data_IF_541755460330
#
_entry.id   IF_541755460330
#
_cell.length_a   1.000
_cell.length_b   1.000
_cell.length_c   1.000
_cell.angle_alpha   90.00
_cell.angle_beta   90.00
_cell.angle_gamma   90.00
#
_symmetry.space_group_name_H-M   'P 1'
#
loop_
_entity.id
_entity.type
_entity.pdbx_description
1 polymer ?
#
# COMPACT_ATOMS: atom_id res chain seq x y z
N UNK A 1 -54.28 39.56 -0.30
CA UNK A 1 -54.19 40.52 -1.03
C UNK A 1 -52.98 40.48 -1.29
N UNK A 2 -52.86 40.20 -3.19
CA UNK A 2 -51.42 40.15 -3.50
C UNK A 2 -50.76 41.76 -3.71
N UNK A 3 -48.97 41.19 -3.30
CA UNK A 3 -48.34 42.51 -4.51
C UNK A 3 -47.16 41.84 -4.64
N UNK A 4 -47.24 41.77 -6.03
CA UNK A 4 -45.94 41.36 -7.23
C UNK A 4 -44.87 42.11 -7.34
N UNK A 5 -43.76 42.10 -7.07
CA UNK A 5 -42.76 43.38 -7.59
C UNK A 5 -41.31 42.79 -7.54
N UNK A 6 -40.45 41.91 -9.07
CA UNK A 6 -40.17 42.28 -9.98
C UNK A 6 -38.61 41.77 -9.82
N UNK A 7 -38.28 41.27 -10.91
CA UNK A 7 -36.84 40.13 -10.62
C UNK A 7 -35.55 41.90 -11.52
N UNK A 8 -34.49 41.61 -11.10
CA UNK A 8 -33.72 42.11 -11.35
C UNK A 8 -32.50 41.98 -11.63
N UNK A 9 -32.28 40.99 -13.07
CA UNK A 9 -30.86 40.23 -13.80
C UNK A 9 -29.72 41.32 -13.42
N UNK A 10 -28.76 41.45 -12.85
CA UNK A 10 -27.21 42.28 -13.16
C UNK A 10 -26.55 41.39 -13.46
N UNK A 11 -26.29 42.03 -15.43
CA UNK A 11 -24.82 41.10 -16.32
C UNK A 11 -23.73 41.58 -15.52
N UNK A 12 -22.91 40.75 -15.97
CA UNK A 12 -21.21 41.33 -15.47
C UNK A 12 -20.56 41.88 -16.40
N UNK A 13 -19.37 42.40 -15.98
CA UNK A 13 -18.37 41.95 -16.32
C UNK A 13 -17.08 41.39 -16.10
N UNK A 14 -16.12 40.28 -16.39
CA UNK A 14 -15.22 39.62 -16.13
C UNK A 14 -13.86 40.50 -16.38
N UNK A 15 -13.16 40.28 -15.55
CA UNK A 15 -11.34 40.76 -16.02
C UNK A 15 -10.79 39.21 -15.98
N UNK A 16 -10.27 38.62 -16.87
CA UNK A 16 -8.93 37.81 -16.75
C UNK A 16 -7.94 38.72 -16.85
N UNK A 17 -7.02 38.34 -16.35
CA UNK A 17 -5.48 38.54 -16.41
C UNK A 17 -4.97 37.41 -16.78
N UNK A 18 -4.60 36.84 -18.27
CA UNK A 18 -3.62 35.81 -18.27
C UNK A 18 -2.27 36.88 -18.57
N UNK A 19 -1.20 35.93 -17.47
CA UNK A 19 0.01 36.50 -17.42
C UNK A 19 0.89 35.45 -17.98
N UNK A 20 0.89 36.05 -19.89
CA UNK A 20 2.08 35.36 -20.54
C UNK A 20 3.39 35.16 -20.00
N UNK A 21 4.26 34.27 -19.98
CA UNK A 21 5.13 34.39 -20.10
C UNK A 21 6.34 33.39 -20.81
N UNK A 22 6.50 34.13 -22.45
CA UNK A 22 7.36 33.49 -23.48
C UNK A 22 8.75 33.83 -23.59
N UNK A 23 9.13 33.12 -23.48
CA UNK A 23 10.94 33.05 -24.41
C UNK A 23 11.05 31.80 -24.33
N UNK A 24 11.80 31.18 -25.63
CA UNK A 24 12.59 30.22 -25.79
C UNK A 24 14.21 30.23 -25.90
N UNK A 25 14.65 28.77 -25.75
CA UNK A 25 16.16 27.96 -26.38
C UNK A 25 16.97 27.74 -25.31
N UNK A 26 17.50 26.99 -26.13
CA UNK A 26 19.34 26.49 -25.52
C UNK A 26 19.16 24.89 -25.44
N UNK A 27 19.16 24.27 -26.42
CA UNK A 27 19.99 22.72 -25.74
C UNK A 27 21.61 22.57 -25.56
N UNK A 28 21.52 21.81 -24.42
CA UNK A 28 22.78 21.08 -24.58
C UNK A 28 22.51 19.97 -23.68
N UNK A 29 22.10 18.32 -24.25
CA UNK A 29 22.29 17.32 -23.27
C UNK A 29 23.92 16.75 -24.27
N UNK A 30 24.68 16.28 -22.86
CA UNK A 30 25.94 15.75 -22.81
C UNK A 30 27.02 15.63 -21.88
N UNK A 31 27.60 14.73 -20.87
CA UNK A 31 28.35 14.48 -21.01
C UNK A 31 28.50 12.73 -20.14
N UNK A 32 28.09 11.75 -21.36
CA UNK A 32 28.92 10.30 -21.22
C UNK A 32 30.22 11.07 -21.97
N UNK A 33 31.37 10.51 -21.39
CA UNK A 33 32.24 9.53 -22.26
C UNK A 33 33.67 9.76 -21.85
N UNK A 34 34.39 8.35 -21.12
CA UNK A 34 35.42 8.09 -21.47
C UNK A 34 35.91 6.42 -20.69
N UNK A 35 35.42 5.81 -21.27
CA UNK A 35 36.36 4.44 -21.23
C UNK A 35 37.46 4.04 -21.29
N UNK A 36 38.41 3.17 -20.22
CA UNK A 36 39.15 2.76 -21.22
C UNK A 36 39.42 1.12 -20.56
N UNK A 37 39.57 -0.19 -21.11
CA UNK A 37 39.40 -1.10 -20.55
C UNK A 37 41.24 -1.77 -20.74
N UNK A 38 41.21 -2.97 -19.84
CA UNK A 38 41.92 -4.02 -20.64
C UNK A 38 43.70 -3.83 -20.01
N UNK A 39 44.49 -4.77 -19.48
CA UNK A 39 44.85 -6.47 -19.72
C UNK A 39 45.21 -7.12 -18.19
N UNK A 40 44.53 -8.18 -18.18
CA UNK A 40 45.02 -9.10 -18.42
C UNK A 40 46.15 -9.65 -17.40
N UNK A 41 46.29 -10.80 -16.04
CA UNK A 41 46.91 -11.86 -16.51
C UNK A 41 46.63 -12.93 -15.28
N UNK A 42 45.76 -14.21 -15.36
CA UNK A 42 45.86 -15.11 -14.78
C UNK A 42 47.13 -15.73 -15.45
N UNK A 43 48.17 -16.73 -14.55
CA UNK A 43 47.15 -18.39 -14.36
C UNK A 43 48.09 -18.85 -13.26
N UNK A 44 47.30 -19.61 -12.88
CA UNK A 44 48.11 -21.00 -12.68
C UNK A 44 48.85 -21.39 -10.92
N UNK A 45 47.82 -21.82 -10.01
CA UNK A 45 48.36 -23.27 -9.51
C UNK A 45 49.38 -24.24 -9.17
N UNK A 46 49.13 -24.29 -7.66
CA UNK A 46 50.08 -26.01 -7.55
C UNK A 46 50.13 -25.84 -5.49
N UNK A 47 49.41 -26.83 -5.51
CA UNK A 47 49.41 -28.05 -4.37
C UNK A 47 50.04 -27.32 -2.71
N UNK A 48 49.66 -27.78 -1.95
CA UNK A 48 49.50 -28.93 -0.89
C UNK A 48 50.50 -28.41 0.36
N UNK A 49 50.08 -29.11 1.63
CA UNK A 49 49.76 -29.52 3.12
C UNK A 49 49.65 -29.36 3.90
N UNK A 50 48.56 -30.69 4.70
CA UNK A 50 48.52 -31.06 5.90
C UNK A 50 48.70 -29.76 6.82
N UNK A 51 47.31 -29.86 7.59
CA UNK A 51 47.67 -30.38 9.13
C UNK A 51 46.30 -30.93 9.75
N UNK A 52 46.60 -32.34 10.06
CA UNK A 52 45.70 -33.57 10.86
C UNK A 52 45.30 -33.07 12.14
N UNK A 53 44.16 -33.35 12.60
CA UNK A 53 43.84 -33.64 14.26
C UNK A 53 42.92 -33.01 14.60
N UNK A 54 41.87 -32.83 14.96
CA UNK A 54 41.05 -32.49 16.26
C UNK A 54 40.64 -33.57 16.40
N UNK A 55 40.74 -34.04 18.03
CA UNK A 55 40.35 -34.96 19.15
C UNK A 55 39.08 -34.87 19.78
N UNK A 56 38.48 -35.80 19.80
CA UNK A 56 36.99 -36.21 20.38
C UNK A 56 37.28 -35.95 21.54
N UNK A 57 36.51 -35.44 22.49
CA UNK A 57 35.84 -34.95 23.86
C UNK A 57 34.24 -34.67 23.40
N UNK A 58 33.41 -35.98 24.37
CA UNK A 58 32.29 -35.94 24.82
C UNK A 58 32.47 -34.94 26.23
N UNK A 59 31.39 -34.41 26.67
CA UNK A 59 31.18 -33.74 27.99
C UNK A 59 29.60 -33.36 27.77
N UNK A 60 28.65 -33.81 28.57
CA UNK A 60 27.53 -33.44 28.37
C UNK A 60 27.04 -32.23 29.76
N UNK A 61 25.49 -32.02 29.37
CA UNK A 61 24.69 -31.41 30.27
C UNK A 61 24.84 -29.69 30.32
N UNK A 62 24.09 -28.97 29.48
CA UNK A 62 23.08 -28.00 30.54
C UNK A 62 22.03 -27.81 29.51
N UNK A 63 20.68 -28.18 30.43
CA UNK A 63 19.69 -27.91 29.77
C UNK A 63 19.00 -26.57 30.45
N UNK A 64 19.62 -26.09 29.07
CA UNK A 64 18.22 -24.43 29.15
C UNK A 64 17.55 -24.62 29.01
N UNK A 65 16.66 -25.24 30.29
CA UNK A 65 15.28 -24.72 29.84
C UNK A 65 15.08 -22.92 30.10
N UNK A 66 14.77 -22.74 28.49
CA UNK A 66 14.43 -21.35 28.41
C UNK A 66 12.88 -21.00 28.84
N UNK A 67 12.85 -20.21 29.98
CA UNK A 67 11.38 -19.96 30.33
C UNK A 67 10.59 -19.69 29.39
N UNK A 68 9.55 -20.46 28.88
CA UNK A 68 8.55 -20.50 28.41
C UNK A 68 7.72 -19.26 29.12
N UNK A 69 8.47 -17.67 28.45
CA UNK A 69 7.27 -17.05 29.13
C UNK A 69 5.97 -17.40 28.76
N UNK A 70 4.75 -17.13 29.23
CA UNK A 70 3.46 -17.02 29.28
C UNK A 70 3.57 -15.53 28.85
N UNK A 71 3.87 -15.06 27.86
CA UNK A 71 3.56 -14.00 26.95
C UNK A 71 2.33 -14.10 26.84
N UNK A 72 1.19 -13.69 27.44
CA UNK A 72 -0.41 -13.47 27.56
C UNK A 72 -0.32 -12.75 26.04
N UNK A 73 -0.81 -13.62 24.99
CA UNK A 73 -1.06 -13.10 23.59
C UNK A 73 -1.79 -11.69 23.65
N UNK A 74 -1.39 -11.06 23.89
CA UNK A 74 -2.05 -9.44 24.08
C UNK A 74 -3.45 -9.31 22.89
N UNK A 75 -3.00 -9.97 21.76
CA UNK A 75 -3.84 -10.08 20.50
C UNK A 75 -4.27 -11.28 20.42
N UNK A 76 -4.43 -12.24 21.30
CA UNK A 76 -4.86 -13.12 21.84
C UNK A 76 -7.08 -12.79 21.58
N UNK A 77 -7.42 -12.15 22.23
CA UNK A 77 -8.72 -11.26 22.91
C UNK A 77 -9.21 -11.09 21.69
N UNK A 78 -8.89 -10.86 20.56
CA UNK A 78 -8.95 -9.88 19.07
C UNK A 78 -9.31 -11.42 18.30
N UNK A 79 -10.38 -10.67 17.39
CA UNK A 79 -10.34 -12.19 16.11
C UNK A 79 -8.46 -11.61 15.46
N UNK A 80 -8.54 -12.67 14.48
CA UNK A 80 -7.65 -12.83 13.30
C UNK A 80 -7.87 -11.89 11.92
N UNK A 81 -9.42 -11.73 12.17
CA UNK A 81 -9.77 -10.30 11.03
C UNK A 81 -9.80 -9.18 11.86
N UNK A 82 -9.70 -8.62 12.82
CA UNK A 82 -9.25 -7.41 13.18
C UNK A 82 -7.73 -7.29 12.92
N UNK A 83 -7.04 -8.52 13.72
CA UNK A 83 -5.86 -8.13 13.88
C UNK A 83 -5.33 -7.90 12.32
N UNK A 84 -5.74 -8.80 11.35
CA UNK A 84 -5.21 -8.00 9.90
C UNK A 84 -5.67 -6.99 9.48
N UNK A 85 -6.75 -6.44 9.86
CA UNK A 85 -7.42 -4.59 9.50
C UNK A 85 -6.05 -4.17 9.72
N UNK A 86 -6.13 -4.17 11.33
CA UNK A 86 -5.45 -3.08 12.20
C UNK A 86 -3.66 -3.32 11.41
N UNK A 87 -3.04 -4.36 11.11
CA UNK A 87 -1.91 -5.17 10.69
C UNK A 87 -1.71 -4.05 9.05
N UNK A 88 -2.61 -4.23 8.38
CA UNK A 88 -2.46 -4.24 7.20
C UNK A 88 -3.09 -2.32 6.93
N UNK A 89 -4.04 -1.92 7.67
CA UNK A 89 -3.49 -0.30 7.89
C UNK A 89 -1.96 0.24 8.70
N UNK A 90 -1.40 -0.38 9.25
CA UNK A 90 -0.31 -0.28 9.94
C UNK A 90 0.74 -0.15 8.78
N UNK A 91 0.92 -1.26 7.83
CA UNK A 91 1.45 -1.11 6.84
C UNK A 91 1.76 -0.03 5.80
N UNK A 92 -0.28 0.21 5.70
CA UNK A 92 -0.18 0.78 4.19
C UNK A 92 -1.13 1.92 4.11
N UNK A 93 -1.79 2.13 5.11
CA UNK A 93 -2.80 3.25 5.42
C UNK A 93 -2.04 4.29 5.21
N UNK A 94 -2.60 5.70 4.46
CA UNK A 94 -1.61 6.75 4.41
C UNK A 94 -1.27 7.63 5.50
N UNK A 95 -2.52 7.62 6.80
CA UNK A 95 -2.23 7.90 7.56
C UNK A 95 -2.26 7.04 8.59
N UNK A 96 -1.83 7.25 9.95
CA UNK A 96 -1.83 6.27 11.30
C UNK A 96 -2.53 7.16 12.20
N UNK A 97 -2.34 8.62 12.07
CA UNK A 97 -2.97 9.34 13.33
C UNK A 97 -4.63 9.67 12.61
N UNK A 98 -5.44 8.33 12.59
CA UNK A 98 -6.67 8.28 12.66
C UNK A 98 -7.84 8.17 13.21
N UNK A 99 -8.83 9.02 13.71
CA UNK A 99 -10.21 9.00 14.46
C UNK A 99 -10.85 7.82 14.48
N UNK A 100 -11.10 7.03 13.29
CA UNK A 100 -11.57 5.50 13.33
C UNK A 100 -11.01 5.13 12.30
N UNK A 101 -11.12 3.86 11.88
CA UNK A 101 -11.18 2.85 11.00
C UNK A 101 -12.35 2.21 10.18
N UNK A 102 -13.20 2.59 8.95
CA UNK A 102 -13.76 1.65 8.59
C UNK A 102 -13.23 0.52 7.84
N UNK A 103 -13.95 -0.25 7.81
CA UNK A 103 -13.88 -1.85 7.45
C UNK A 103 -15.42 -2.06 6.64
N UNK A 104 -15.17 -2.13 5.69
CA UNK A 104 -16.07 -2.18 4.34
C UNK A 104 -15.72 -4.09 3.50
N UNK A 105 -16.69 -4.48 3.36
CA UNK A 105 -16.59 -5.84 2.52
C UNK A 105 -16.98 -5.93 1.25
N UNK A 106 -16.92 -6.06 0.06
CA UNK A 106 -17.28 -5.82 -0.57
C UNK A 106 -16.75 -7.78 -1.53
N UNK A 107 -18.28 -8.11 -2.16
CA UNK A 107 -17.88 -9.50 -2.91
C UNK A 107 -17.68 -9.43 -4.20
N UNK A 108 -17.20 -10.26 -4.32
CA UNK A 108 -16.85 -10.71 -5.87
C UNK A 108 -18.07 -10.51 -6.98
N UNK A 109 -17.63 -10.17 -7.99
CA UNK A 109 -18.72 -9.19 -8.92
C UNK A 109 -19.09 -8.19 -8.79
N UNK A 110 -18.91 -7.36 -7.31
CA UNK A 110 -19.29 -6.46 -7.43
C UNK A 110 -18.91 -5.50 -8.37
N UNK A 111 -18.92 -4.40 -9.01
CA UNK A 111 -18.14 -2.93 -9.62
C UNK A 111 -17.19 -2.17 -8.65
N UNK A 112 -15.81 -1.88 -9.35
CA UNK A 112 -14.94 -1.69 -8.96
C UNK A 112 -15.53 0.07 -9.02
N UNK A 113 -16.78 0.53 -9.62
CA UNK A 113 -16.87 2.19 -9.32
C UNK A 113 -18.54 1.93 -10.00
N UNK A 114 -19.73 1.81 -8.77
CA UNK A 114 -20.90 1.48 -8.67
C UNK A 114 -21.43 2.55 -9.84
N UNK A 115 -20.82 3.81 -9.50
CA UNK A 115 -21.86 4.84 -10.46
C UNK A 115 -21.61 4.91 -11.94
N UNK A 116 -20.45 3.37 -12.19
CA UNK A 116 -19.90 3.43 -13.85
C UNK A 116 -20.54 2.10 -14.53
N UNK A 117 -21.44 2.18 -15.68
CA UNK A 117 -22.10 0.58 -15.95
C UNK A 117 -21.05 0.36 -16.88
N UNK A 118 -19.67 0.51 -17.45
CA UNK A 118 -18.96 0.34 -18.13
C UNK A 118 -17.44 -0.32 -16.98
N UNK A 119 -17.75 -0.23 -15.53
CA UNK A 119 -16.99 -0.79 -14.63
C UNK A 119 -16.44 -2.26 -14.65
N UNK A 120 -14.96 -2.92 -14.27
CA UNK A 120 -14.81 -3.70 -14.79
C UNK A 120 -15.31 -4.48 -12.90
N UNK A 121 -15.36 -5.49 -12.42
CA UNK A 121 -15.66 -6.10 -11.20
C UNK A 121 -14.52 -6.17 -10.40
N UNK A 122 -14.41 -7.05 -9.42
CA UNK A 122 -13.56 -7.36 -8.50
C UNK A 122 -13.56 -8.86 -8.54
N UNK A 123 -12.50 -9.43 -8.83
CA UNK A 123 -12.55 -10.84 -9.24
C UNK A 123 -12.81 -11.82 -8.18
N UNK A 124 -12.27 -11.35 -7.17
CA UNK A 124 -12.72 -12.01 -5.63
C UNK A 124 -13.14 -11.42 -4.51
N UNK A 125 -13.40 -11.50 -3.33
CA UNK A 125 -13.97 -11.34 -2.11
C UNK A 125 -12.78 -10.21 -1.34
N UNK A 126 -13.08 -8.76 -1.21
CA UNK A 126 -12.26 -8.04 -1.11
C UNK A 126 -12.60 -6.55 0.32
N UNK A 127 -11.74 -6.44 1.36
CA UNK A 127 -11.64 -5.35 1.85
C UNK A 127 -11.04 -4.20 1.69
N UNK A 128 -12.23 -3.03 1.85
CA UNK A 128 -11.30 -1.55 1.55
C UNK A 128 -11.87 -1.42 3.47
N UNK A 129 -10.67 -0.76 3.90
CA UNK A 129 -10.29 -0.05 4.82
C UNK A 129 -10.21 1.19 4.88
N UNK A 130 -10.86 2.18 5.44
CA UNK A 130 -10.85 3.94 5.11
C UNK A 130 -10.56 4.52 6.28
N UNK A 131 -9.73 5.56 6.30
CA UNK A 131 -9.89 6.53 7.91
C UNK A 131 -11.36 7.18 7.61
N UNK A 132 -11.65 8.16 8.55
CA UNK A 132 -12.53 9.09 8.87
C UNK A 132 -12.70 10.27 8.11
N UNK A 133 -11.62 10.61 7.61
CA UNK A 133 -11.30 11.28 6.61
C UNK A 133 -10.43 11.14 5.20
N UNK A 134 -10.90 12.03 4.41
CA UNK A 134 -10.52 11.23 2.94
C UNK A 134 -9.18 11.58 2.46
N UNK A 135 -8.62 12.81 3.33
CA UNK A 135 -6.61 12.86 3.81
C UNK A 135 -6.09 11.33 4.55
N UNK A 136 -6.65 10.98 5.37
CA UNK A 136 -6.76 9.58 5.93
C UNK A 136 -6.52 8.19 4.71
N UNK A 137 -7.30 8.31 3.49
CA UNK A 137 -7.17 7.31 2.50
C UNK A 137 -7.68 5.95 2.76
N UNK A 138 -7.35 5.37 1.59
CA UNK A 138 -8.17 3.83 2.18
C UNK A 138 -7.17 2.96 1.11
N UNK A 139 -7.23 1.77 1.56
CA UNK A 139 -6.53 0.36 1.20
C UNK A 139 -7.64 -0.29 0.57
N UNK A 140 -7.49 -1.62 -0.65
CA UNK A 140 -8.31 -2.20 -0.81
C UNK A 140 -7.81 -3.51 -1.17
N UNK A 141 -7.82 -4.64 -0.85
CA UNK A 141 -7.01 -5.76 -0.73
C UNK A 141 -8.44 -7.12 -0.66
N UNK A 142 -7.71 -8.32 -1.10
CA UNK A 142 -7.99 -9.60 -0.73
C UNK A 142 -6.96 -10.47 0.43
N UNK A 143 -7.21 -11.10 1.41
CA UNK A 143 -6.83 -12.30 2.32
C UNK A 143 -6.07 -13.17 1.56
N UNK A 144 -5.12 -13.69 1.37
CA UNK A 144 -4.71 -15.17 1.07
C UNK A 144 -4.77 -15.92 2.20
N UNK A 145 -4.48 -15.35 3.15
CA UNK A 145 -4.72 -16.40 4.68
C UNK A 145 -3.46 -16.89 5.15
N UNK A 146 -2.45 -16.22 4.65
CA UNK A 146 -0.68 -17.14 4.71
C UNK A 146 -0.19 -15.56 5.25
N UNK A 147 -1.00 -14.63 5.63
CA UNK A 147 -0.13 -13.34 5.97
C UNK A 147 -0.17 -12.28 4.92
N UNK A 148 0.16 -12.45 3.62
CA UNK A 148 0.29 -11.92 2.36
C UNK A 148 -1.38 -11.48 1.84
N UNK A 149 -1.28 -10.46 1.33
CA UNK A 149 -2.60 -10.00 0.56
C UNK A 149 -2.45 -9.85 -0.62
N UNK A 150 -3.50 -9.62 -1.59
CA UNK A 150 -3.96 -8.65 -2.74
C UNK A 150 -4.48 -7.66 -2.51
N UNK A 151 -3.51 -6.39 -2.99
CA UNK A 151 -3.77 -5.02 -3.16
C UNK A 151 -4.03 -4.15 -4.14
N UNK A 152 -5.05 -3.86 -4.35
CA UNK A 152 -6.00 -3.17 -5.38
C UNK A 152 -5.94 -2.08 -4.91
N UNK A 153 -5.34 -0.97 -6.59
CA UNK A 153 -5.50 0.46 -6.11
C UNK A 153 -6.91 1.04 -7.07
N UNK A 154 -7.74 0.94 -5.93
CA UNK A 154 -8.97 1.71 -6.25
C UNK A 154 -9.26 2.55 -5.29
N UNK A 155 -9.39 3.66 -5.86
CA UNK A 155 -9.63 4.76 -4.96
C UNK A 155 -10.30 4.75 -4.46
N UNK A 156 -10.93 5.85 -3.32
CA UNK A 156 -11.97 5.37 -2.38
C UNK A 156 -12.95 6.76 -3.20
N UNK A 157 -12.32 7.36 -4.09
CA UNK A 157 -13.61 8.23 -4.27
C UNK A 157 -13.22 8.38 -6.05
N UNK A 158 -13.77 8.23 -7.07
CA UNK A 158 -13.82 8.83 -8.40
C UNK A 158 -14.11 10.35 -9.00
N UNK A 159 -12.95 11.24 -8.29
CA UNK A 159 -13.06 12.21 -8.77
C UNK A 159 -12.52 12.65 -9.80
N UNK A 160 -13.25 11.82 -10.74
CA UNK A 160 -11.99 12.62 -12.23
C UNK A 160 -13.21 12.37 -13.85
N UNK A 161 -13.12 12.14 -14.35
CA UNK A 161 -14.46 12.24 -15.71
C UNK A 161 -14.58 10.31 -15.41
N UNK A 162 -15.93 10.66 -15.51
CA UNK A 162 -16.77 9.15 -15.41
C UNK A 162 -17.40 8.93 -16.65
N UNK A 163 -17.36 8.27 -17.83
CA UNK A 163 -16.81 6.62 -17.27
C UNK A 163 -15.21 7.10 -17.41
N UNK A 164 -14.70 6.26 -16.20
CA UNK A 164 -12.78 6.28 -16.14
C UNK A 164 -12.24 5.74 -17.25
N UNK A 165 -13.35 4.94 -18.24
CA UNK A 165 -12.73 4.25 -19.01
C UNK A 165 -12.29 2.43 -18.94
N UNK A 166 -12.45 1.80 -19.55
CA UNK A 166 -11.88 0.47 -19.73
C UNK A 166 -10.88 0.02 -19.39
N UNK A 167 -9.90 0.59 -20.14
CA UNK A 167 -8.32 0.43 -19.87
C UNK A 167 -7.95 0.75 -18.40
N UNK A 168 -8.45 1.66 -17.52
CA UNK A 168 -8.04 1.83 -16.39
C UNK A 168 -8.70 1.04 -15.49
N UNK A 169 -10.00 0.37 -15.92
CA UNK A 169 -10.23 -0.63 -14.91
C UNK A 169 -9.64 -1.89 -14.70
N UNK A 170 -9.20 -2.10 -15.81
CA UNK A 170 -8.20 -3.45 -16.67
C UNK A 170 -6.84 -3.28 -15.94
N UNK A 171 -6.02 -2.19 -16.08
CA UNK A 171 -5.11 -2.20 -15.67
C UNK A 171 -5.32 -2.39 -14.01
N UNK A 172 -6.26 -1.71 -12.66
CA UNK A 172 -6.35 -1.88 -11.89
C UNK A 172 -6.20 -3.88 -11.37
N UNK A 173 -7.30 -4.17 -11.99
CA UNK A 173 -7.25 -5.80 -11.90
C UNK A 173 -5.82 -6.41 -11.75
N UNK A 174 -5.19 -6.18 -13.36
CA UNK A 174 -4.44 -6.67 -14.04
C UNK A 174 -2.70 -6.15 -13.11
N UNK A 175 -2.55 -5.20 -12.19
CA UNK A 175 -1.83 -4.38 -12.02
C UNK A 175 -2.24 -4.96 -10.32
N UNK A 176 -2.90 -5.57 -9.69
CA UNK A 176 -3.32 -6.66 -8.16
C UNK A 176 -1.81 -6.59 -7.87
N UNK A 177 -1.21 -6.17 -6.36
CA UNK A 177 0.21 -6.79 -6.29
C UNK A 177 -0.21 -7.43 -4.78
N UNK A 178 1.14 -7.96 -4.95
CA UNK A 178 0.80 -9.12 -3.63
C UNK A 178 1.76 -9.04 -2.76
N UNK A 179 1.63 -8.54 -1.69
CA UNK A 179 1.83 -8.03 -0.31
C UNK A 179 1.80 -8.77 1.11
N UNK A 180 3.48 -8.95 1.40
CA UNK A 180 3.52 -9.32 2.80
C UNK A 180 3.27 -8.64 4.15
N UNK A 181 2.31 -8.88 5.14
CA UNK A 181 1.77 -8.19 6.09
C UNK A 181 2.51 -8.52 6.81
N UNK A 182 3.61 -7.73 7.80
CA UNK A 182 4.37 -7.45 9.15
C UNK A 182 3.11 -7.59 10.01
N UNK A 183 3.82 -8.39 11.09
CA UNK A 183 2.84 -8.58 12.26
C UNK A 183 2.88 -7.21 13.65
N UNK A 184 3.88 -6.33 13.37
CA UNK A 184 4.14 -5.25 13.93
C UNK A 184 4.05 -5.33 15.28
N UNK A 185 4.25 -4.39 15.80
CA UNK A 185 4.07 -4.24 17.70
C UNK A 185 2.41 -4.63 18.32
N UNK A 186 2.24 -5.42 18.87
CA UNK A 186 0.19 -5.64 19.36
C UNK A 186 0.46 -4.39 19.98
N UNK A 187 0.65 -3.93 20.62
CA UNK A 187 0.55 -2.50 21.22
C UNK A 187 0.11 -1.45 19.92
N UNK A 188 0.07 -1.30 19.09
CA UNK A 188 -0.10 -0.39 18.09
C UNK A 188 -1.44 -0.85 17.24
N UNK A 189 -0.98 -2.32 16.98
CA UNK A 189 -2.30 -3.37 16.33
C UNK A 189 -3.59 -3.19 17.51
N UNK A 190 -3.25 -3.49 18.31
CA UNK A 190 -4.56 -3.16 19.73
C UNK A 190 -5.29 -1.46 19.49
N UNK A 191 -4.01 -0.93 19.55
CA UNK A 191 -4.69 0.64 19.21
C UNK A 191 -5.60 0.84 17.97
N UNK A 192 -4.82 0.24 16.89
CA UNK A 192 -5.86 0.57 15.37
C UNK A 192 -7.27 -0.41 16.10
N UNK A 193 -6.96 -1.76 15.53
CA UNK A 193 -8.52 -2.45 16.42
C UNK A 193 -9.48 -1.58 17.43
N UNK A 194 -8.46 -1.20 17.96
CA UNK A 194 -10.01 -0.17 18.80
C UNK A 194 -10.76 1.22 18.77
N UNK A 195 -10.36 1.60 16.86
CA UNK A 195 -10.56 2.75 16.46
C UNK A 195 -11.66 1.80 15.21
N UNK A 196 -11.90 0.64 15.26
CA UNK A 196 -12.40 -0.04 14.22
C UNK A 196 -14.50 0.78 13.90
N UNK A 197 -14.71 0.16 13.30
CA UNK A 197 -16.32 0.38 13.06
C UNK A 197 -17.05 -0.38 12.04
#
# INVERSE_FOLDING_TARGET
MRKLVIAGTILLPTAFLLMACSDEAGSSNENEDNNETTEQQEPAAAESENVDAEASMDAAEDAAEQPEREEDDALSEFSSEDIEYARVWRQLGANQEIEALYVRHISSGEPLNPDDETSAVYPEDVVQLSGARLVDGSVTYSSNGDGTINKYNVPLRWDGKNPAGREVYTEIIDNTETIRINPGEDKEIIKLIRLMQ
#
